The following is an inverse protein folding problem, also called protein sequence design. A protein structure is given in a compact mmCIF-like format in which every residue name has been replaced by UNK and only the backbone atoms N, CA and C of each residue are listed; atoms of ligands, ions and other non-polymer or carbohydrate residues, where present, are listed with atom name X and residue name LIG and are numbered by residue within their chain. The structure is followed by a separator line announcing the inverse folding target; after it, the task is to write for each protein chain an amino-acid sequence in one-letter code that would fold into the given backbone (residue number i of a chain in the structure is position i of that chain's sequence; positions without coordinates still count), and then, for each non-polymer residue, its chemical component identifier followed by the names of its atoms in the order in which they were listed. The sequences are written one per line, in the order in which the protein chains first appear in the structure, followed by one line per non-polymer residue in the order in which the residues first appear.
data_IF_694431046128
#
_entry.id   IF_694431046128
#
_cell.length_a   1.000
_cell.length_b   1.000
_cell.length_c   1.000
_cell.angle_alpha   90.00
_cell.angle_beta   90.00
_cell.angle_gamma   90.00
#
_symmetry.space_group_name_H-M   'P 1'
#
loop_
_entity.id
_entity.type
_entity.pdbx_description
1 polymer ?
#
# COMPACT_ATOMS: atom_id res chain seq x y z
N UNK A 1 16.68 -8.68 -8.07
CA UNK A 1 16.29 -10.25 -8.39
C UNK A 1 15.30 -10.23 -8.94
N UNK A 2 15.18 -10.55 -10.46
CA UNK A 2 14.23 -11.19 -10.92
C UNK A 2 13.80 -12.64 -10.84
N UNK A 3 13.14 -13.32 -10.78
CA UNK A 3 12.93 -14.92 -10.77
C UNK A 3 11.81 -15.20 -11.60
N UNK A 4 11.88 -15.63 -13.09
CA UNK A 4 11.34 -15.97 -14.29
C UNK A 4 11.81 -16.73 -14.73
N UNK A 5 12.31 -18.28 -14.60
CA UNK A 5 12.14 -19.15 -15.77
C UNK A 5 11.10 -18.95 -17.12
N UNK A 6 10.37 -18.62 -17.37
CA UNK A 6 9.69 -18.27 -18.45
C UNK A 6 8.37 -17.15 -18.65
N UNK A 7 8.25 -16.09 -17.84
CA UNK A 7 7.69 -14.94 -18.40
C UNK A 7 8.10 -13.91 -17.89
N UNK A 8 9.05 -12.30 -18.27
CA UNK A 8 8.96 -11.41 -17.65
C UNK A 8 7.97 -10.65 -18.24
N UNK A 9 6.79 -10.79 -17.40
CA UNK A 9 5.57 -9.99 -17.43
C UNK A 9 6.25 -8.76 -16.53
N UNK A 10 6.19 -7.77 -17.28
CA UNK A 10 6.66 -6.23 -17.32
C UNK A 10 5.96 -5.61 -15.12
N UNK A 11 6.33 -5.12 -14.68
CA UNK A 11 5.10 -4.59 -13.49
C UNK A 11 4.31 -4.21 -14.20
N UNK A 12 2.99 -4.40 -13.64
CA UNK A 12 1.78 -3.61 -13.86
C UNK A 12 1.74 -1.99 -13.21
N UNK A 13 0.89 -1.37 -14.18
CA UNK A 13 1.05 0.04 -13.96
C UNK A 13 0.08 0.24 -12.90
N UNK A 14 -0.34 1.22 -12.73
CA UNK A 14 -1.20 2.27 -12.19
C UNK A 14 -2.70 1.63 -12.74
N UNK A 15 -3.54 1.57 -11.65
CA UNK A 15 -5.27 0.71 -12.51
C UNK A 15 -5.10 -0.38 -13.04
N UNK A 16 -4.06 -1.43 -13.26
CA UNK A 16 -4.37 -2.81 -13.16
C UNK A 16 -4.76 -3.57 -11.87
N UNK A 17 -5.16 -4.78 -12.71
CA UNK A 17 -5.74 -5.90 -11.82
C UNK A 17 -4.26 -6.30 -11.21
N UNK A 18 -4.23 -6.20 -9.36
CA UNK A 18 -3.15 -6.55 -8.70
C UNK A 18 -3.72 -8.31 -7.99
N UNK A 19 -3.20 -9.42 -7.84
CA UNK A 19 -3.14 -10.15 -6.85
C UNK A 19 -2.19 -9.89 -5.51
N UNK A 20 -1.03 -9.11 -5.57
CA UNK A 20 -0.08 -8.81 -4.68
C UNK A 20 0.62 -7.62 -5.24
N UNK A 21 0.71 -6.90 -4.22
CA UNK A 21 1.17 -5.80 -4.04
C UNK A 21 2.45 -6.23 -4.81
N UNK A 22 3.59 -7.31 -4.67
CA UNK A 22 5.34 -6.84 -5.63
C UNK A 22 4.48 -7.38 -7.43
N UNK A 23 3.12 -7.43 -7.96
CA UNK A 23 3.12 -7.46 -8.72
C UNK A 23 3.24 -5.88 -9.54
N UNK A 24 2.87 -4.83 -8.47
CA UNK A 24 2.83 -2.87 -9.04
C UNK A 24 3.95 -2.75 -9.20
N UNK A 25 4.58 -1.38 -10.01
CA UNK A 25 5.85 -0.72 -9.95
C UNK A 25 5.64 -0.27 -8.43
N UNK A 26 4.80 0.50 -8.18
CA UNK A 26 4.55 1.18 -6.89
C UNK A 26 4.66 -0.11 -5.68
N UNK A 27 4.81 -1.32 -6.11
CA UNK A 27 4.58 -2.11 -5.20
C UNK A 27 3.32 -2.24 -4.14
N UNK A 28 2.09 -1.44 -3.91
CA UNK A 28 0.66 -1.12 -3.58
C UNK A 28 -0.55 -2.20 -4.70
N UNK A 29 -0.86 -3.26 -3.89
CA UNK A 29 -2.13 -3.31 -4.73
C UNK A 29 -3.49 -2.92 -3.55
N UNK A 30 -4.09 -1.75 -4.52
CA UNK A 30 -5.18 -1.23 -3.17
C UNK A 30 -6.82 -2.05 -3.29
N UNK A 31 -6.93 -2.09 -2.98
CA UNK A 31 -8.75 -2.49 -2.42
C UNK A 31 -10.11 -1.62 -1.51
N UNK A 32 -10.83 -1.52 -2.53
CA UNK A 32 -11.38 -0.64 -2.09
C UNK A 32 -12.31 -1.26 -0.64
N UNK A 33 -12.84 -2.93 -0.90
CA UNK A 33 -13.63 -3.48 0.07
C UNK A 33 -13.29 -4.39 0.69
N UNK A 34 -13.62 -5.57 1.37
CA UNK A 34 -13.53 -6.93 2.00
C UNK A 34 -13.46 -7.98 0.63
N UNK A 35 -14.84 -7.55 -0.43
CA UNK A 35 -14.77 -8.96 -1.98
C UNK A 35 -14.60 -7.71 -2.83
N UNK A 36 -13.96 -6.49 -2.75
CA UNK A 36 -13.62 -5.75 -4.50
C UNK A 36 -12.28 -6.04 -5.17
N UNK A 37 -12.66 -6.39 -6.51
CA UNK A 37 -10.47 -6.50 -6.73
C UNK A 37 -10.10 -5.35 -6.63
N UNK A 38 -8.80 -5.85 -6.47
CA UNK A 38 -7.70 -5.21 -6.05
C UNK A 38 -7.05 -4.66 -7.31
N UNK A 39 -6.26 -3.22 -7.45
CA UNK A 39 -6.13 -3.00 -8.64
C UNK A 39 -4.66 -2.09 -8.06
N UNK A 40 -4.05 -2.15 -8.94
CA UNK A 40 -2.73 -1.04 -8.87
C UNK A 40 -2.57 -0.05 -8.65
N UNK A 41 -1.94 1.03 -7.44
CA UNK A 41 -2.16 1.89 -7.26
C UNK A 41 -0.91 3.04 -7.11
N UNK A 42 -0.89 4.24 -7.11
CA UNK A 42 0.07 5.16 -6.42
C UNK A 42 0.57 5.15 -5.21
N UNK A 43 1.85 4.95 -4.41
CA UNK A 43 2.20 5.16 -3.09
C UNK A 43 2.05 6.67 -2.35
N UNK A 44 1.13 6.69 -1.06
CA UNK A 44 0.38 7.86 -0.73
C UNK A 44 1.49 8.72 -0.18
N UNK A 45 0.89 10.05 -0.94
CA UNK A 45 1.74 11.14 -1.16
C UNK A 45 1.82 12.02 1.04
N UNK A 46 2.34 13.35 0.73
CA UNK A 46 2.55 13.48 1.84
C UNK A 46 1.14 14.16 2.28
N UNK A 47 0.73 14.06 3.68
CA UNK A 47 -0.74 14.34 3.79
C UNK A 47 -1.52 13.76 3.34
N UNK A 48 -1.17 12.45 2.93
CA UNK A 48 -2.63 11.19 2.44
C UNK A 48 -2.43 10.67 3.07
N UNK A 49 -4.06 10.02 3.65
CA UNK A 49 -3.80 8.79 3.76
C UNK A 49 -3.47 7.41 4.03
N UNK A 50 -2.87 6.71 4.90
CA UNK A 50 -1.75 5.33 4.66
C UNK A 50 -2.23 4.55 5.30
N UNK A 51 -2.11 2.92 5.10
CA UNK A 51 -2.04 1.93 6.09
C UNK A 51 -0.47 1.42 6.36
N UNK A 52 -0.49 0.79 7.26
CA UNK A 52 0.42 0.44 7.63
C UNK A 52 0.36 -1.06 6.88
N UNK A 53 2.13 -1.19 6.84
CA UNK A 53 2.67 -2.37 6.23
C UNK A 53 1.81 -3.29 6.69
N UNK A 54 1.29 -4.80 5.71
CA UNK A 54 0.69 -5.85 6.21
C UNK A 54 0.96 -6.78 5.32
N UNK A 55 1.13 -7.92 6.31
CA UNK A 55 1.15 -9.30 5.65
C UNK A 55 0.91 -9.76 4.07
N UNK A 56 -0.55 -9.20 4.38
CA UNK A 56 -1.85 -9.84 3.37
C UNK A 56 -1.19 -9.37 1.85
N UNK A 57 -0.67 -8.65 1.48
CA UNK A 57 -0.29 -8.31 0.11
C UNK A 57 -1.47 -7.18 -0.32
N UNK A 58 -2.05 -6.72 0.15
CA UNK A 58 -3.52 -6.26 -0.36
C UNK A 58 -3.99 -4.99 0.67
N UNK A 59 -3.86 -3.70 0.22
CA UNK A 59 -3.90 -2.37 1.60
C UNK A 59 -5.25 -1.78 0.68
N UNK A 60 -5.73 -1.37 1.94
CA UNK A 60 -6.98 -0.38 1.93
C UNK A 60 -6.52 0.99 1.44
N UNK A 61 -5.30 1.52 2.09
CA UNK A 61 -5.10 2.77 1.28
C UNK A 61 -3.50 2.36 1.84
N UNK A 62 -2.80 2.82 0.23
CA UNK A 62 -1.46 2.57 -0.20
C UNK A 62 -0.70 2.93 0.69
N UNK A 63 0.79 2.05 0.98
CA UNK A 63 1.52 2.76 2.11
C UNK A 63 2.23 3.94 1.38
N UNK A 64 3.14 4.81 2.45
CA UNK A 64 3.61 6.16 2.12
C UNK A 64 4.71 6.28 0.98
N UNK A 65 4.93 7.33 0.39
CA UNK A 65 6.04 7.04 -0.48
C UNK A 65 7.70 6.96 0.04
N UNK A 66 8.76 6.40 -0.45
CA UNK A 66 9.78 6.94 0.94
C UNK A 66 10.29 7.57 1.19
N UNK A 67 10.39 7.66 2.41
CA UNK A 67 11.02 8.72 3.38
C UNK A 67 9.81 9.04 4.33
N UNK A 68 8.20 8.93 3.40
CA UNK A 68 7.39 9.61 4.28
C UNK A 68 7.52 8.47 5.56
N UNK A 69 6.48 8.70 6.59
CA UNK A 69 5.97 8.11 7.58
C UNK A 69 4.38 7.85 7.58
N UNK A 70 3.91 6.81 7.99
CA UNK A 70 2.67 6.70 8.63
C UNK A 70 2.11 6.54 9.77
N UNK A 71 1.83 7.98 9.66
CA UNK A 71 1.73 8.24 11.76
C UNK A 71 -0.01 7.92 11.68
N UNK A 72 -0.33 7.62 12.12
CA UNK A 72 -1.88 7.56 12.36
C UNK A 72 -2.19 6.19 14.03
N UNK A 73 -3.08 7.26 14.47
CA UNK A 73 -3.73 6.57 16.23
C UNK A 73 -4.06 4.96 15.84
N UNK A 74 -2.91 4.02 16.12
CA UNK A 74 -3.16 2.51 16.07
C UNK A 74 -4.42 1.92 17.46
N UNK A 75 -6.03 2.02 17.08
CA UNK A 75 -6.83 1.66 18.03
C UNK A 75 -6.99 0.24 17.65
N UNK A 76 -7.07 -0.86 19.03
CA UNK A 76 -6.93 -2.33 18.90
C UNK A 76 -8.10 -2.54 18.34
N UNK A 77 -9.16 -2.11 17.86
CA UNK A 77 -10.56 -2.52 17.12
C UNK A 77 -10.04 -1.94 15.64
N UNK A 78 -9.47 -1.22 15.57
CA UNK A 78 -8.71 -1.09 13.86
C UNK A 78 -7.69 -1.96 13.00
N UNK A 79 -6.93 -2.47 14.32
CA UNK A 79 -5.64 -3.96 14.20
C UNK A 79 -6.69 -5.09 14.01
N UNK A 80 -7.45 -5.01 14.41
CA UNK A 80 -8.38 -6.27 14.21
C UNK A 80 -9.08 -5.98 13.08
N UNK A 81 -9.96 -5.01 12.58
CA UNK A 81 -10.29 -4.59 11.45
C UNK A 81 -9.46 -4.56 10.01
N UNK A 82 -8.41 -4.22 10.78
CA UNK A 82 -7.77 -3.70 9.58
C UNK A 82 -7.86 -2.09 9.04
N UNK A 83 -8.31 -1.76 9.73
CA UNK A 83 -8.64 0.18 9.60
C UNK A 83 -7.78 1.04 10.40
N UNK A 84 -6.86 0.70 10.59
CA UNK A 84 -5.50 1.67 11.19
C UNK A 84 -5.28 2.29 9.90
N UNK A 85 -5.92 3.42 9.95
CA UNK A 85 -5.50 4.28 8.79
C UNK A 85 -4.77 5.18 9.39
N UNK A 86 -3.14 6.04 8.83
CA UNK A 86 -2.83 7.34 9.11
C UNK A 86 -2.61 8.21 8.65
N UNK A 87 -1.88 9.25 8.45
CA UNK A 87 -1.79 10.36 7.74
C UNK A 87 -0.15 9.66 7.40
N UNK A 88 0.83 10.04 5.91
CA UNK A 88 2.00 10.28 5.58
C UNK A 88 2.20 11.49 6.06
N UNK A 89 3.64 11.49 6.96
CA UNK A 89 4.01 12.64 7.51
C UNK A 89 5.63 12.47 6.69
N UNK A 90 6.37 13.48 6.88
CA UNK A 90 7.45 13.59 6.67
C UNK A 90 8.28 14.09 8.17
N UNK A 91 9.11 12.54 8.54
CA UNK A 91 9.81 13.05 9.71
C UNK A 91 10.68 13.46 10.03
N UNK A 92 11.41 14.94 8.71
CA UNK A 92 12.29 16.26 8.89
C UNK A 92 11.15 17.52 9.35
N UNK A 93 10.08 17.22 8.61
CA UNK A 93 9.18 18.18 9.03
C UNK A 93 8.63 18.44 10.63
N UNK A 94 8.68 17.05 11.19
CA UNK A 94 8.06 17.08 12.38
C UNK A 94 8.94 17.21 13.52
N UNK A 95 9.94 18.43 13.36
CA UNK A 95 10.76 18.98 14.55
C UNK A 95 10.60 20.32 14.36
#
# INVERSE_FOLDING_TARGET
MCVCLFTCQPPSKNGELCFISGQCKSSCCHRHSGISLARCAPRAAEKEKCSKKTLYGTYYYCTCENGLKCKGDVSIGGAITNTNFGICVDPQHAN
#
